data_IF_337567518936
#
_entry.id   IF_337567518936
#
_cell.length_a   1.000
_cell.length_b   1.000
_cell.length_c   1.000
_cell.angle_alpha   90.00
_cell.angle_beta   90.00
_cell.angle_gamma   90.00
#
_symmetry.space_group_name_H-M   'P 1'
#
loop_
_entity.id
_entity.type
_entity.pdbx_description
1 polymer ?
#
# COMPACT_ATOMS: atom_id res chain seq x y z
N UNK A 1 9.94 -19.77 18.74
CA UNK A 1 10.26 -18.54 18.08
C UNK A 1 9.52 -17.45 18.73
N UNK A 2 9.67 -16.41 19.18
CA UNK A 2 8.81 -15.17 19.76
C UNK A 2 7.78 -14.41 19.15
N UNK A 3 6.12 -14.61 18.91
CA UNK A 3 5.62 -14.40 18.82
C UNK A 3 5.47 -12.88 18.35
N UNK A 4 6.38 -12.10 18.98
CA UNK A 4 6.37 -10.61 19.16
C UNK A 4 6.89 -10.47 17.82
N UNK A 5 8.09 -11.07 18.05
CA UNK A 5 9.34 -11.12 16.75
C UNK A 5 8.56 -11.20 15.18
N UNK A 6 7.69 -12.16 15.19
CA UNK A 6 7.25 -12.66 13.88
C UNK A 6 6.20 -11.99 13.40
N UNK A 7 5.64 -11.16 14.51
CA UNK A 7 4.43 -9.64 13.92
C UNK A 7 5.01 -8.60 13.73
N UNK A 8 6.38 -8.31 13.96
CA UNK A 8 7.22 -6.90 14.30
C UNK A 8 7.78 -7.04 12.39
N UNK A 9 8.56 -8.36 12.14
CA UNK A 9 9.37 -9.06 11.17
C UNK A 9 7.82 -9.06 9.90
N UNK A 10 6.39 -9.24 10.26
CA UNK A 10 5.78 -9.25 9.76
C UNK A 10 5.07 -7.34 9.63
N UNK A 11 5.29 -6.55 10.40
CA UNK A 11 5.22 -5.04 10.27
C UNK A 11 5.94 -4.78 8.64
N UNK A 12 7.61 -4.94 8.83
CA UNK A 12 8.29 -4.74 7.81
C UNK A 12 8.07 -5.64 6.74
N UNK A 13 8.09 -6.37 6.52
CA UNK A 13 7.28 -6.89 4.78
C UNK A 13 6.55 -6.53 4.82
N UNK A 14 5.21 -5.73 5.50
CA UNK A 14 3.95 -4.82 4.61
C UNK A 14 4.27 -3.85 4.45
N UNK A 15 5.28 -2.78 5.41
CA UNK A 15 5.92 -1.45 4.87
C UNK A 15 6.65 -1.49 3.42
N UNK A 16 7.31 -2.60 3.06
CA UNK A 16 8.38 -2.87 2.06
C UNK A 16 7.44 -3.22 0.92
N UNK A 17 6.57 -4.04 1.19
CA UNK A 17 5.29 -4.34 -0.06
C UNK A 17 4.37 -2.82 -0.38
N UNK A 18 3.90 -2.14 0.62
CA UNK A 18 3.34 -0.77 0.30
C UNK A 18 4.24 0.00 -0.20
N UNK A 19 5.84 0.07 -0.28
CA UNK A 19 6.49 0.70 -0.43
C UNK A 19 6.74 0.30 -1.88
N UNK A 20 6.54 -0.57 -2.38
CA UNK A 20 7.19 -1.32 -3.60
C UNK A 20 5.75 -0.81 -4.69
N UNK A 21 4.37 -0.39 -4.26
CA UNK A 21 2.97 -0.69 -4.82
C UNK A 21 2.93 1.29 -4.82
N UNK A 22 3.21 1.40 -4.12
CA UNK A 22 3.27 3.11 -3.58
C UNK A 22 4.68 3.89 -5.09
N UNK A 23 5.79 3.40 -5.01
CA UNK A 23 6.83 3.52 -6.19
C UNK A 23 6.20 3.53 -7.37
N UNK A 24 5.71 2.44 -7.52
CA UNK A 24 4.94 2.10 -8.87
C UNK A 24 3.75 3.22 -9.92
N UNK A 25 2.88 2.90 -8.43
CA UNK A 25 1.91 4.14 -8.65
C UNK A 25 1.97 5.09 -9.13
N UNK A 26 3.19 5.98 -8.02
CA UNK A 26 3.50 7.40 -8.11
C UNK A 26 4.07 7.57 -9.48
N UNK A 27 5.06 6.73 -10.05
CA UNK A 27 6.13 6.31 -11.38
C UNK A 27 4.91 6.98 -12.78
N UNK A 28 3.83 5.76 -12.59
CA UNK A 28 2.47 6.09 -13.67
C UNK A 28 1.96 7.41 -13.59
N UNK A 29 1.59 7.44 -12.54
CA UNK A 29 1.14 8.97 -12.01
C UNK A 29 1.93 9.87 -13.03
N UNK A 30 3.08 10.31 -12.44
CA UNK A 30 3.86 11.26 -13.08
C UNK A 30 4.43 11.24 -14.43
N UNK A 31 3.95 9.78 -15.08
CA UNK A 31 4.76 9.33 -16.57
C UNK A 31 3.56 9.96 -17.37
N UNK A 32 2.35 9.92 -16.53
CA UNK A 32 0.44 9.90 -17.60
C UNK A 32 0.14 11.67 -17.30
N UNK A 33 1.22 12.55 -16.66
CA UNK A 33 0.73 13.47 -15.69
C UNK A 33 -0.53 13.63 -15.32
N UNK A 34 -0.88 13.04 -14.56
CA UNK A 34 -2.06 13.09 -13.54
C UNK A 34 -1.35 13.78 -12.18
N UNK A 35 -2.22 14.94 -12.02
CA UNK A 35 -1.89 15.88 -11.04
C UNK A 35 -2.43 15.33 -9.62
N UNK A 36 -1.63 15.28 -8.78
CA UNK A 36 -1.67 14.64 -7.11
C UNK A 36 -2.77 15.74 -6.57
N UNK A 37 -3.15 16.69 -7.10
CA UNK A 37 -4.78 17.14 -6.68
C UNK A 37 -5.88 17.06 -6.71
N UNK A 38 -5.89 16.08 -7.99
CA UNK A 38 -6.94 15.38 -8.61
C UNK A 38 -7.42 14.16 -7.72
N UNK A 39 -8.29 14.67 -6.59
CA UNK A 39 -8.16 13.63 -5.63
C UNK A 39 -9.41 12.49 -5.87
N UNK A 40 -10.18 13.03 -7.28
CA UNK A 40 -10.94 11.98 -7.68
C UNK A 40 -10.29 11.05 -8.51
N UNK A 41 -9.01 11.25 -9.70
CA UNK A 41 -8.38 10.38 -10.04
C UNK A 41 -8.28 8.35 -9.14
N UNK A 42 -8.72 8.22 -9.88
CA UNK A 42 -8.65 6.40 -9.32
C UNK A 42 -7.21 6.18 -9.02
N UNK A 43 -5.66 6.54 -9.51
CA UNK A 43 -4.54 6.48 -9.31
C UNK A 43 -4.14 7.13 -8.07
N UNK A 44 -4.85 8.72 -7.79
CA UNK A 44 -4.51 9.10 -6.67
C UNK A 44 -5.57 8.40 -5.24
N UNK A 45 -6.19 7.80 -6.06
CA UNK A 45 -7.17 7.17 -4.79
C UNK A 45 -6.86 5.89 -4.60
N UNK A 46 -5.82 5.09 -5.29
CA UNK A 46 -5.18 4.13 -5.01
C UNK A 46 -4.17 4.58 -4.28
N UNK A 47 -3.33 5.75 -4.55
CA UNK A 47 -2.15 5.95 -3.79
C UNK A 47 -2.32 6.35 -2.63
N UNK A 48 -3.54 7.06 -1.97
CA UNK A 48 -4.20 7.45 -0.89
C UNK A 48 -4.04 6.39 0.10
N UNK A 49 -4.91 5.11 -0.79
CA UNK A 49 -5.01 3.84 0.17
C UNK A 49 -3.89 2.99 0.83
N UNK A 50 -2.70 3.29 -0.24
CA UNK A 50 -1.63 2.27 -0.10
C UNK A 50 -0.78 3.33 1.03
N UNK A 51 -0.97 4.72 0.81
CA UNK A 51 -0.31 5.68 2.01
C UNK A 51 -0.98 4.99 2.88
N UNK A 52 -2.34 5.58 3.18
CA UNK A 52 -3.08 5.12 4.58
C UNK A 52 -2.32 3.63 5.22
N UNK A 53 -2.57 2.90 4.15
CA UNK A 53 -2.49 1.47 4.54
C UNK A 53 -1.33 1.34 5.96
N UNK A 54 -0.36 1.90 5.13
CA UNK A 54 0.97 1.76 5.28
C UNK A 54 1.45 2.68 6.67
N UNK A 55 0.28 3.30 7.25
CA UNK A 55 0.48 4.21 8.40
C UNK A 55 0.04 3.57 9.53
N UNK A 56 -0.97 2.85 8.99
CA UNK A 56 -2.32 1.81 9.88
C UNK A 56 -1.08 0.28 10.36
N UNK A 57 -0.16 0.47 9.42
CA UNK A 57 0.99 -0.97 10.08
C UNK A 57 1.58 -0.60 11.38
N UNK A 58 1.93 0.56 11.15
CA UNK A 58 2.68 1.26 12.58
C UNK A 58 1.95 1.53 13.79
N UNK A 59 0.53 1.04 13.71
CA UNK A 59 -0.28 1.17 14.89
C UNK A 59 -1.36 -0.28 14.45
N UNK A 60 -0.87 -0.86 13.95
CA UNK A 60 -1.40 -2.47 13.59
C UNK A 60 -1.04 -3.30 15.21
N UNK A 61 -2.05 -3.98 15.94
CA UNK A 61 -1.72 -4.48 17.66
C UNK A 61 -2.02 -6.15 16.97
N UNK A 62 -2.56 -6.44 16.46
CA UNK A 62 -3.47 -8.05 15.95
C UNK A 62 -2.99 -8.29 14.37
N UNK A 63 -3.21 -10.04 13.86
CA UNK A 63 -2.37 -10.25 12.79
C UNK A 63 -3.56 -10.28 11.86
N UNK A 64 -4.76 -9.75 12.49
CA UNK A 64 -6.18 -9.84 11.63
C UNK A 64 -5.75 -7.87 11.10
N UNK A 65 -5.26 -7.30 11.95
CA UNK A 65 -5.46 -6.00 10.82
C UNK A 65 -4.09 -5.90 10.26
N UNK A 66 -3.06 -6.37 10.72
CA UNK A 66 -1.94 -6.90 9.27
C UNK A 66 -2.54 -7.56 8.20
N UNK A 67 -3.63 -8.70 8.03
CA UNK A 67 -4.32 -9.41 7.14
C UNK A 67 -5.35 -8.42 6.08
N UNK A 68 -5.99 -7.46 7.06
CA UNK A 68 -6.78 -6.33 6.51
C UNK A 68 -5.65 -5.57 5.12
N UNK A 69 -4.73 -4.82 5.89
CA UNK A 69 -3.79 -4.11 5.46
C UNK A 69 -3.54 -4.85 3.70
N UNK A 70 -3.01 -6.16 4.36
CA UNK A 70 -2.26 -6.94 2.92
C UNK A 70 -3.39 -7.09 2.08
N UNK A 71 -4.45 -6.87 2.42
CA UNK A 71 -5.75 -7.13 1.39
C UNK A 71 -5.90 -5.89 0.81
N UNK A 72 -5.94 -4.77 1.64
CA UNK A 72 -5.69 -3.34 1.12
C UNK A 72 -5.00 -3.44 -0.53
N UNK A 73 -3.51 -4.14 -0.21
CA UNK A 73 -2.28 -3.87 -1.13
C UNK A 73 -2.72 -4.97 -2.06
N UNK A 74 -3.26 -5.80 -2.09
CA UNK A 74 -3.66 -6.72 -3.15
C UNK A 74 -4.35 -5.92 -4.16
N UNK A 75 -5.48 -5.37 -3.07
CA UNK A 75 -6.42 -4.48 -4.28
C UNK A 75 -5.76 -3.18 -4.80
N UNK A 76 -4.48 -2.74 -4.10
CA UNK A 76 -3.81 -1.64 -4.85
C UNK A 76 -2.92 -2.06 -6.32
N UNK A 77 -2.52 -3.71 -5.73
CA UNK A 77 -1.58 -4.33 -6.64
C UNK A 77 -2.22 -5.02 -7.77
N UNK A 78 -3.32 -5.37 -7.86
CA UNK A 78 -4.28 -5.96 -8.91
C UNK A 78 -4.37 -4.32 -9.99
N UNK A 79 -5.10 -3.45 -9.63
CA UNK A 79 -5.18 -2.13 -9.75
C UNK A 79 -3.93 -1.56 -10.47
N UNK A 80 -3.01 -1.68 -10.05
CA UNK A 80 -1.52 -1.39 -10.72
C UNK A 80 -0.89 -2.29 -11.86
N UNK A 81 -1.49 -3.25 -11.60
CA UNK A 81 -1.50 -3.92 -12.93
C UNK A 81 -1.74 -3.94 -14.49
N UNK A 82 -3.43 -3.82 -13.65
CA UNK A 82 -4.21 -3.35 -14.85
C UNK A 82 -4.08 -2.07 -15.45
N UNK A 83 -3.00 -1.17 -14.90
CA UNK A 83 -2.96 -0.35 -15.64
C UNK A 83 -1.75 0.21 -16.58
N UNK A 84 -0.98 -1.38 -15.86
CA UNK A 84 0.56 -1.23 -16.44
C UNK A 84 1.46 0.00 -15.79
N UNK A 85 0.95 0.29 -14.32
CA UNK A 85 2.15 0.91 -13.78
C UNK A 85 3.67 0.14 -13.05
#
# INVERSE_FOLDING_TARGET
MNSSYEFSLRQEILLEKGADILGSISRFGRRNNIPLSDRTNPVNVMYALVWHAKHDILDARTESELDQIDTQFDLARRFSAGIGA
#
